data_IF_316468253046
#
_entry.id   IF_316468253046
#
_cell.length_a   1.000
_cell.length_b   1.000
_cell.length_c   1.000
_cell.angle_alpha   90.00
_cell.angle_beta   90.00
_cell.angle_gamma   90.00
#
_symmetry.space_group_name_H-M   'P 1'
#
loop_
_entity.id
_entity.type
_entity.pdbx_description
1 polymer ?
#
# COMPACT_ATOMS: atom_id res chain seq x y z
N UNK A 1 -17.86 79.35 21.74
CA UNK A 1 -18.04 78.20 21.17
C UNK A 1 -17.57 77.07 22.19
N UNK A 2 -19.26 75.89 22.35
CA UNK A 2 -19.08 75.21 23.74
C UNK A 2 -17.75 73.96 22.67
N UNK A 3 -17.37 73.15 24.26
CA UNK A 3 -16.97 71.89 23.72
C UNK A 3 -17.14 70.59 23.67
N UNK A 4 -17.01 69.88 23.15
CA UNK A 4 -17.55 68.73 22.97
C UNK A 4 -17.07 67.45 23.86
N UNK A 5 -18.63 67.10 24.35
CA UNK A 5 -18.83 65.64 25.49
C UNK A 5 -18.10 64.26 24.74
N UNK A 6 -17.71 64.05 25.83
CA UNK A 6 -17.39 62.84 25.20
C UNK A 6 -18.25 61.80 25.35
N UNK A 7 -18.00 61.13 24.14
CA UNK A 7 -19.35 59.90 23.69
C UNK A 7 -18.54 58.44 24.47
N UNK A 8 -19.41 57.96 25.56
CA UNK A 8 -19.52 56.99 26.00
C UNK A 8 -19.43 55.22 24.64
N UNK A 9 -18.04 54.83 25.31
CA UNK A 9 -18.20 53.68 24.62
C UNK A 9 -18.66 52.54 25.24
N UNK A 10 -19.80 51.59 24.53
CA UNK A 10 -20.45 50.74 24.91
C UNK A 10 -19.33 49.66 25.05
N UNK A 11 -19.63 49.02 26.22
CA UNK A 11 -18.79 48.20 27.10
C UNK A 11 -19.44 46.29 26.50
N UNK A 12 -18.75 46.07 25.68
CA UNK A 12 -18.48 44.57 25.00
C UNK A 12 -18.26 43.57 26.10
N UNK A 13 -19.98 42.85 26.27
CA UNK A 13 -19.19 41.57 27.22
C UNK A 13 -18.95 40.72 26.20
N UNK A 14 -17.35 40.22 26.81
CA UNK A 14 -17.28 39.02 25.73
C UNK A 14 -18.41 37.34 25.98
N UNK A 15 -18.82 37.13 24.83
CA UNK A 15 -19.06 36.29 24.22
C UNK A 15 -18.64 34.94 24.76
N UNK A 16 -19.44 33.77 25.30
CA UNK A 16 -18.34 32.85 25.83
C UNK A 16 -18.24 31.99 24.31
N UNK A 17 -17.02 31.83 23.81
CA UNK A 17 -16.63 30.91 23.40
C UNK A 17 -17.08 28.91 22.99
N UNK A 18 -17.31 29.02 22.36
CA UNK A 18 -18.20 27.70 21.92
C UNK A 18 -17.31 26.47 22.46
N UNK A 19 -17.48 25.71 23.62
CA UNK A 19 -16.74 24.47 23.90
C UNK A 19 -16.56 23.65 22.99
N UNK A 20 -15.49 23.18 22.20
CA UNK A 20 -15.09 22.27 21.46
C UNK A 20 -15.16 20.96 22.20
N UNK A 21 -16.01 20.46 21.93
CA UNK A 21 -16.82 19.17 22.42
C UNK A 21 -15.99 18.14 21.60
N UNK A 22 -14.88 17.78 22.15
CA UNK A 22 -13.88 16.54 22.09
C UNK A 22 -15.32 15.63 21.83
N UNK A 23 -15.76 15.19 20.86
CA UNK A 23 -16.57 13.93 20.61
C UNK A 23 -15.53 12.66 20.95
N UNK A 24 -15.74 11.64 21.69
CA UNK A 24 -15.35 10.63 22.08
C UNK A 24 -15.25 9.71 21.22
N UNK A 25 -14.13 9.12 20.41
CA UNK A 25 -14.55 8.28 18.99
C UNK A 25 -15.35 7.27 19.19
N UNK A 26 -16.41 7.05 18.82
CA UNK A 26 -17.58 5.95 18.70
C UNK A 26 -16.64 4.58 18.37
N UNK A 27 -16.39 3.64 18.83
CA UNK A 27 -15.71 2.66 18.58
C UNK A 27 -17.57 2.03 17.70
N UNK A 28 -16.59 2.00 16.63
CA UNK A 28 -17.64 1.55 15.36
C UNK A 28 -17.37 -0.13 14.69
N UNK A 29 -15.80 -0.15 15.57
CA UNK A 29 -16.22 -1.77 14.99
C UNK A 29 -14.66 -1.69 13.64
N UNK A 30 -14.42 -0.59 13.24
CA UNK A 30 -13.54 -0.35 11.90
C UNK A 30 -12.14 0.04 12.16
N UNK A 31 -11.70 -0.23 11.70
CA UNK A 31 -10.04 -0.35 11.98
C UNK A 31 -9.42 0.66 10.96
N UNK A 32 -8.46 1.96 11.15
CA UNK A 32 -8.33 2.74 10.29
C UNK A 32 -6.75 3.07 10.44
N UNK A 33 -6.57 4.18 8.91
CA UNK A 33 -4.95 4.08 9.26
C UNK A 33 -4.81 5.44 10.49
N UNK A 34 -4.08 5.17 11.72
CA UNK A 34 -3.50 5.84 12.18
C UNK A 34 -4.22 5.11 13.87
N UNK A 35 -5.25 4.44 13.91
CA UNK A 35 -5.20 3.68 14.77
C UNK A 35 -4.07 2.87 15.32
N UNK A 36 -4.22 2.22 16.56
CA UNK A 36 -3.08 1.90 17.55
C UNK A 36 -3.89 0.60 18.34
N UNK A 37 -2.91 -0.24 19.04
CA UNK A 37 -3.66 -1.10 20.05
C UNK A 37 -3.72 -2.42 19.44
N UNK A 38 -4.70 -3.68 20.48
CA UNK A 38 -5.02 -5.03 20.02
C UNK A 38 -5.51 -5.61 19.09
N UNK A 39 -6.71 -4.61 18.46
CA UNK A 39 -7.08 -5.15 17.51
C UNK A 39 -6.93 -4.91 16.24
N UNK A 40 -5.51 -3.53 16.26
CA UNK A 40 -4.73 -3.58 14.71
C UNK A 40 -3.43 -4.62 15.10
N UNK A 41 -2.92 -4.90 15.78
CA UNK A 41 -1.92 -6.04 16.62
C UNK A 41 -2.33 -7.41 16.00
N UNK A 42 -3.87 -7.71 16.81
CA UNK A 42 -4.35 -9.02 15.88
C UNK A 42 -4.42 -9.14 14.65
N UNK A 43 -5.16 -8.07 13.95
CA UNK A 43 -5.11 -7.85 12.38
C UNK A 43 -3.79 -8.00 11.39
N UNK A 44 -3.23 -7.37 12.30
CA UNK A 44 -1.19 -7.15 11.43
C UNK A 44 -1.09 -8.87 11.61
N UNK A 45 -0.88 -9.26 12.95
CA UNK A 45 -0.41 -10.94 13.07
C UNK A 45 -1.60 -12.03 11.93
N UNK A 46 -3.29 -11.28 11.82
CA UNK A 46 -3.38 -12.25 10.78
C UNK A 46 -2.97 -12.22 9.21
N UNK A 47 -3.05 -10.39 8.89
CA UNK A 47 -2.41 -10.69 7.95
C UNK A 47 -1.12 -11.12 7.26
N UNK A 48 0.10 -11.01 8.41
CA UNK A 48 1.87 -11.84 8.44
C UNK A 48 1.19 -13.59 8.38
N UNK A 49 0.43 -14.26 8.75
CA UNK A 49 -0.43 -15.65 8.76
C UNK A 49 -0.34 -16.03 7.46
N UNK A 50 -1.21 -15.46 6.56
CA UNK A 50 -1.71 -15.05 5.34
C UNK A 50 -0.81 -15.10 4.69
N UNK A 51 0.13 -14.73 4.88
CA UNK A 51 1.24 -14.30 3.60
C UNK A 51 1.27 -12.47 3.54
N UNK A 52 0.38 -11.43 3.86
CA UNK A 52 0.58 -10.05 3.01
C UNK A 52 1.21 -9.30 4.11
N UNK A 53 2.59 -8.75 3.14
CA UNK A 53 3.26 -8.35 4.29
C UNK A 53 3.12 -7.06 4.51
N UNK A 54 3.35 -6.70 5.49
CA UNK A 54 3.64 -5.31 6.20
C UNK A 54 4.46 -4.44 7.06
N UNK A 55 5.42 -5.57 6.88
CA UNK A 55 6.51 -4.67 7.76
C UNK A 55 6.79 -5.88 8.94
N UNK A 56 6.56 -4.88 10.02
CA UNK A 56 6.53 -5.15 11.48
C UNK A 56 4.89 -5.64 11.86
N UNK A 57 4.79 -6.50 13.10
CA UNK A 57 3.38 -6.31 13.84
C UNK A 57 3.66 -5.59 15.02
N UNK A 58 3.53 -3.99 15.01
CA UNK A 58 3.70 -3.46 16.12
C UNK A 58 2.31 -2.85 16.76
N UNK A 59 1.14 -3.20 15.99
CA UNK A 59 0.02 -2.76 17.17
C UNK A 59 -0.37 -1.33 16.52
N UNK A 60 0.67 -0.29 15.14
CA UNK A 60 0.17 0.29 14.90
C UNK A 60 -0.39 0.60 13.09
N UNK A 61 -1.56 1.04 13.37
CA UNK A 61 -2.04 1.21 11.50
C UNK A 61 -0.97 2.10 10.87
N UNK A 62 0.22 1.91 10.46
CA UNK A 62 1.07 2.75 9.68
C UNK A 62 0.13 2.70 7.99
N UNK A 63 1.56 3.06 7.20
CA UNK A 63 1.35 3.00 5.99
C UNK A 63 1.58 1.66 5.03
N UNK A 64 2.42 0.91 6.03
CA UNK A 64 2.41 -0.91 5.58
C UNK A 64 1.36 -1.29 6.09
N UNK A 65 0.84 -1.31 7.01
CA UNK A 65 -0.35 -2.07 7.38
C UNK A 65 -1.76 -1.58 6.26
N UNK A 66 -1.46 -0.16 5.59
CA UNK A 66 -2.62 -0.30 4.57
C UNK A 66 -2.29 -0.52 3.66
N UNK A 67 -0.74 -1.00 3.09
CA UNK A 67 -0.71 -1.69 2.02
C UNK A 67 -0.92 -3.31 2.22
N UNK A 68 -1.06 -4.13 3.43
CA UNK A 68 -1.39 -5.13 3.40
C UNK A 68 -3.09 -5.20 3.02
N UNK A 69 -3.50 -4.37 3.80
CA UNK A 69 -4.80 -4.01 3.70
C UNK A 69 -5.69 -3.62 2.00
N UNK A 70 -4.89 -3.30 1.74
CA UNK A 70 -5.02 -2.97 -0.09
C UNK A 70 -4.93 -4.06 -0.45
N UNK A 71 -3.87 -5.07 -0.29
CA UNK A 71 -3.57 -6.21 -1.06
C UNK A 71 -4.64 -7.11 -0.80
N UNK A 72 -5.11 -7.35 0.68
CA UNK A 72 -6.23 -8.07 0.91
C UNK A 72 -7.65 -7.92 -0.10
N UNK A 73 -7.93 -6.52 -0.17
CA UNK A 73 -9.27 -6.05 -0.62
C UNK A 73 -9.25 -6.16 -2.28
N UNK A 74 -8.17 -5.95 -2.71
CA UNK A 74 -7.91 -6.32 -4.28
C UNK A 74 -7.83 -8.02 -4.41
N UNK A 75 -7.05 -8.94 -3.41
CA UNK A 75 -7.43 -10.23 -2.88
C UNK A 75 -9.02 -10.56 -3.40
N UNK A 76 -9.81 -10.32 -2.91
CA UNK A 76 -10.80 -10.76 -2.02
C UNK A 76 -12.13 -9.80 -3.06
N UNK A 77 -11.71 -8.79 -3.90
CA UNK A 77 -12.80 -8.16 -5.24
C UNK A 77 -13.40 -7.34 -4.53
N UNK A 78 -12.72 -6.66 -2.88
CA UNK A 78 -13.30 -5.51 -2.49
C UNK A 78 -12.96 -4.17 -2.75
N UNK A 79 -13.60 -3.13 -2.26
CA UNK A 79 -13.18 -1.52 -2.67
C UNK A 79 -12.40 -1.92 -1.62
N UNK A 80 -11.06 -1.04 -2.56
CA UNK A 80 -9.55 -0.36 -2.37
C UNK A 80 -9.31 0.58 -2.02
N UNK A 81 -10.08 0.56 -0.22
CA UNK A 81 -10.17 1.83 0.37
C UNK A 81 -9.18 2.32 1.65
N UNK A 82 -8.45 1.19 1.80
CA UNK A 82 -7.49 0.75 2.69
C UNK A 82 -7.49 0.89 4.11
N UNK A 83 -9.18 0.69 4.43
CA UNK A 83 -9.75 0.61 5.74
C UNK A 83 -9.96 -0.78 5.78
N UNK A 84 -9.98 -1.28 6.95
CA UNK A 84 -10.32 -2.77 7.54
C UNK A 84 -11.79 -2.60 7.81
N UNK A 85 -12.67 -2.28 7.13
CA UNK A 85 -14.08 -2.71 7.68
C UNK A 85 -14.59 -3.82 7.32
N UNK A 86 -16.15 -3.61 8.36
CA UNK A 86 -16.92 -5.02 8.39
C UNK A 86 -16.60 -6.13 7.54
N UNK A 87 -16.27 -5.74 5.87
CA UNK A 87 -16.45 -7.01 4.56
C UNK A 87 -14.90 -6.86 4.86
N UNK A 88 -13.71 -5.96 4.88
CA UNK A 88 -12.74 -6.72 5.10
C UNK A 88 -12.03 -7.45 6.33
N UNK A 89 -12.77 -6.88 7.11
CA UNK A 89 -12.42 -7.94 8.40
C UNK A 89 -12.91 -9.85 8.23
N UNK A 90 -14.08 -9.54 7.92
CA UNK A 90 -14.46 -10.83 6.77
C UNK A 90 -13.74 -11.72 6.18
N UNK A 91 -13.52 -10.60 5.37
CA UNK A 91 -12.53 -11.44 4.39
C UNK A 91 -10.94 -11.78 5.15
N UNK A 92 -10.77 -11.16 6.05
CA UNK A 92 -9.40 -11.64 6.59
C UNK A 92 -9.56 -12.81 7.46
N UNK A 93 -10.51 -12.69 8.33
CA UNK A 93 -10.88 -13.63 9.30
C UNK A 93 -11.44 -15.29 8.26
N UNK A 94 -11.99 -15.20 7.13
CA UNK A 94 -12.22 -16.16 6.14
C UNK A 94 -10.55 -16.62 5.43
N UNK A 95 -9.31 -16.08 6.12
CA UNK A 95 -8.41 -16.54 5.30
C UNK A 95 -8.20 -16.19 3.73
N UNK A 96 -8.52 -15.06 3.23
CA UNK A 96 -8.28 -14.69 1.63
C UNK A 96 -7.63 -14.48 1.43
N UNK A 97 -7.12 -15.47 -0.12
CA UNK A 97 -5.46 -15.25 -0.57
C UNK A 97 -5.57 -15.35 -1.26
N UNK A 98 -4.95 -14.58 -2.98
CA UNK A 98 -4.73 -14.96 -4.07
C UNK A 98 -3.96 -16.20 -4.64
N UNK A 99 -4.32 -16.92 -5.48
CA UNK A 99 -3.93 -18.51 -5.84
C UNK A 99 -2.69 -17.79 -7.25
N UNK A 100 -1.80 -18.79 -6.96
CA UNK A 100 -0.37 -18.50 -8.11
C UNK A 100 -1.36 -18.94 -9.35
N UNK A 101 -0.60 -18.47 -10.20
CA UNK A 101 -1.13 -19.27 -11.80
C UNK A 101 -0.21 -19.36 -12.51
N UNK A 102 1.90 -19.67 -11.98
CA UNK A 102 2.76 -19.67 -12.50
C UNK A 102 3.69 -20.89 -11.62
N UNK A 103 4.95 -20.97 -11.66
CA UNK A 103 5.87 -21.57 -11.26
C UNK A 103 6.72 -20.67 -10.20
N UNK A 104 7.38 -21.12 -9.71
CA UNK A 104 8.52 -20.16 -8.34
C UNK A 104 8.65 -19.01 -9.63
N UNK A 105 8.75 -17.98 -8.35
CA UNK A 105 9.16 -16.81 -9.00
C UNK A 105 8.30 -15.65 -8.31
N UNK A 106 7.94 -14.66 -9.07
CA UNK A 106 7.48 -13.57 -9.11
C UNK A 106 6.24 -13.27 -9.93
N UNK A 107 4.94 -13.21 -9.52
CA UNK A 107 3.99 -12.78 -10.30
C UNK A 107 3.14 -11.62 -10.37
N UNK A 108 2.42 -10.86 -11.26
CA UNK A 108 2.24 -9.56 -11.58
C UNK A 108 0.72 -9.55 -11.96
N UNK A 109 -0.33 -9.81 -11.12
CA UNK A 109 -1.33 -9.94 -11.77
C UNK A 109 -1.86 -8.30 -11.77
N UNK A 110 -2.25 -7.89 -13.68
CA UNK A 110 -2.53 -6.55 -13.65
C UNK A 110 -4.28 -6.08 -13.14
N UNK A 111 -4.98 -7.62 -13.09
CA UNK A 111 -6.41 -7.31 -12.89
C UNK A 111 -6.77 -6.82 -11.10
N UNK A 112 -5.80 -7.36 -10.40
CA UNK A 112 -5.90 -6.98 -9.23
C UNK A 112 -4.82 -6.11 -8.43
N UNK A 113 -4.08 -6.15 -9.51
CA UNK A 113 -2.85 -4.87 -9.08
C UNK A 113 -2.03 -5.67 -8.14
N UNK A 114 -1.45 -7.16 -7.41
CA UNK A 114 -1.10 -7.75 -6.80
C UNK A 114 0.62 -8.09 -7.53
N UNK A 115 1.57 -7.89 -6.56
CA UNK A 115 2.45 -9.02 -6.68
C UNK A 115 2.56 -9.63 -5.61
N UNK A 116 3.29 -11.14 -6.39
CA UNK A 116 2.94 -12.37 -5.62
C UNK A 116 4.60 -12.85 -5.51
N UNK A 117 4.90 -13.62 -4.77
CA UNK A 117 6.06 -14.22 -4.34
C UNK A 117 5.75 -15.48 -4.34
N UNK A 118 5.79 -16.17 -5.04
CA UNK A 118 5.31 -17.70 -5.14
C UNK A 118 6.69 -18.75 -5.46
N UNK A 119 6.79 -19.59 -4.00
CA UNK A 119 7.25 -21.07 -4.35
C UNK A 119 6.58 -22.21 -3.86
N UNK A 120 7.37 -23.05 -4.42
CA UNK A 120 6.27 -24.50 -4.16
C UNK A 120 5.38 -24.39 -5.14
N UNK A 121 4.75 -23.21 -5.93
CA UNK A 121 3.63 -23.63 -6.62
C UNK A 121 2.61 -23.24 -5.44
N UNK A 122 2.66 -22.08 -4.61
CA UNK A 122 1.94 -21.34 -3.26
C UNK A 122 2.38 -19.99 -3.43
N UNK A 123 1.59 -19.02 -3.19
CA UNK A 123 1.66 -17.98 -2.72
C UNK A 123 2.91 -17.97 -1.13
N UNK A 124 3.74 -17.31 -1.75
CA UNK A 124 4.62 -17.21 0.18
C UNK A 124 4.01 -15.89 0.51
N UNK A 125 4.14 -14.35 0.18
CA UNK A 125 3.92 -13.08 0.10
C UNK A 125 3.43 -13.13 -0.98
N UNK A 126 2.10 -12.02 -0.63
CA UNK A 126 1.07 -10.71 -1.66
C UNK A 126 1.58 -9.22 -1.23
N UNK A 127 1.59 -8.92 -2.22
CA UNK A 127 1.85 -7.34 -1.45
C UNK A 127 1.24 -6.79 -2.62
N UNK A 128 0.44 -5.40 -2.17
CA UNK A 128 -0.03 -4.38 -3.15
C UNK A 128 0.87 -3.97 -4.25
N UNK A 129 0.60 -3.89 -5.41
CA UNK A 129 1.50 -3.39 -6.52
C UNK A 129 0.80 -1.90 -7.18
N UNK A 130 1.19 -1.35 -8.19
CA UNK A 130 0.68 -0.13 -8.62
C UNK A 130 1.58 -0.45 -10.02
N UNK A 131 0.79 -0.73 -11.48
CA UNK A 131 1.58 -1.32 -12.53
C UNK A 131 1.28 -0.45 -13.03
N UNK A 132 1.40 -0.64 -14.70
CA UNK A 132 1.35 0.47 -16.34
C UNK A 132 -0.42 0.89 -15.95
N UNK A 133 -0.78 2.35 -16.34
CA UNK A 133 -1.50 2.92 -16.79
C UNK A 133 -2.86 2.06 -17.94
N UNK A 134 -2.18 1.31 -18.80
CA UNK A 134 -2.25 1.02 -20.10
C UNK A 134 -2.48 1.74 -20.99
N UNK A 135 -2.69 2.19 -22.18
CA UNK A 135 -2.85 2.57 -23.25
C UNK A 135 -1.90 3.13 -24.28
N UNK A 136 -0.71 4.05 -23.50
CA UNK A 136 0.92 4.35 -24.48
C UNK A 136 1.38 3.79 -23.01
N UNK A 137 1.33 3.40 -21.61
CA UNK A 137 2.12 2.68 -20.64
C UNK A 137 1.69 2.09 -20.40
N UNK A 138 2.26 0.40 -21.01
CA UNK A 138 1.10 -0.71 -20.80
C UNK A 138 2.31 -1.40 -19.95
N UNK A 139 1.84 -2.40 -18.45
CA UNK A 139 2.83 -3.67 -18.30
C UNK A 139 2.63 -4.46 -18.85
N UNK A 140 3.73 -4.87 -20.21
CA UNK A 140 3.12 -5.95 -20.70
C UNK A 140 3.06 -7.69 -20.43
N UNK A 141 1.88 -7.88 -20.51
CA UNK A 141 1.78 -9.76 -20.35
C UNK A 141 2.85 -10.27 -20.54
N UNK A 142 3.01 -11.70 -20.29
CA UNK A 142 3.83 -12.66 -20.36
C UNK A 142 4.81 -13.25 -19.68
N UNK A 143 5.39 -14.30 -19.75
CA UNK A 143 6.74 -14.62 -18.87
C UNK A 143 7.95 -14.08 -19.26
N UNK A 144 8.66 -13.36 -18.05
CA UNK A 144 10.48 -12.76 -18.19
C UNK A 144 11.33 -13.63 -17.46
N UNK A 145 12.45 -13.48 -17.18
CA UNK A 145 13.33 -13.17 -16.31
C UNK A 145 14.22 -12.32 -15.58
N UNK A 146 14.07 -12.27 -14.58
CA UNK A 146 15.12 -10.99 -14.10
C UNK A 146 16.09 -10.50 -14.82
N UNK A 147 16.45 -9.31 -15.85
CA UNK A 147 17.56 -9.33 -16.18
C UNK A 147 19.00 -8.85 -15.61
N UNK A 148 18.21 -7.57 -15.31
CA UNK A 148 19.14 -7.10 -14.36
C UNK A 148 18.90 -5.85 -12.86
N UNK A 149 19.54 -6.08 -12.09
CA UNK A 149 19.31 -5.61 -10.64
C UNK A 149 20.75 -4.01 -10.76
N UNK A 150 19.92 -3.11 -9.79
CA UNK A 150 20.81 -1.79 -9.23
C UNK A 150 20.36 -1.98 -7.66
N UNK A 151 21.54 -1.98 -6.94
CA UNK A 151 21.05 -2.02 -5.55
C UNK A 151 21.44 -0.23 -5.58
N UNK A 152 20.42 0.95 -5.21
CA UNK A 152 20.35 1.84 -4.75
C UNK A 152 18.68 2.70 -5.60
N UNK A 153 18.96 3.94 -5.48
CA UNK A 153 18.57 4.96 -6.41
C UNK A 153 18.94 5.18 -7.94
N UNK A 154 17.93 4.58 -8.87
CA UNK A 154 18.17 4.86 -10.21
C UNK A 154 16.94 6.18 -10.84
N UNK A 155 18.01 7.32 -10.82
CA UNK A 155 17.44 8.10 -11.72
C UNK A 155 16.84 7.48 -12.57
N UNK A 156 15.54 8.20 -13.43
CA UNK A 156 15.37 8.00 -15.12
C UNK A 156 14.32 9.30 -15.26
N UNK A 157 13.83 9.68 -16.52
CA UNK A 157 13.14 10.65 -17.33
C UNK A 157 11.66 10.59 -16.26
N UNK A 158 11.21 9.18 -16.65
CA UNK A 158 9.67 9.10 -15.86
C UNK A 158 9.70 8.87 -14.02
N UNK A 159 10.67 9.13 -13.61
CA UNK A 159 10.37 8.83 -12.08
C UNK A 159 11.93 8.17 -11.80
N UNK A 160 12.15 7.95 -10.44
CA UNK A 160 13.22 7.69 -10.11
C UNK A 160 12.85 6.09 -9.58
N UNK A 161 13.65 4.93 -9.42
CA UNK A 161 13.31 3.76 -8.73
C UNK A 161 14.46 2.96 -7.72
N UNK A 162 13.66 3.15 -6.81
CA UNK A 162 14.64 1.98 -5.66
C UNK A 162 14.70 0.84 -5.85
N UNK A 163 16.31 0.15 -5.98
CA UNK A 163 16.79 -0.51 -5.90
C UNK A 163 15.89 -1.76 -7.48
N UNK A 164 16.05 -1.06 -8.47
CA UNK A 164 15.15 -1.48 -9.64
C UNK A 164 15.65 -3.47 -9.74
N UNK A 165 14.29 -4.36 -9.86
CA UNK A 165 14.89 -5.68 -10.60
C UNK A 165 14.01 -5.44 -12.10
N UNK A 166 14.82 -5.71 -12.93
CA UNK A 166 14.63 -5.49 -14.24
C UNK A 166 13.58 -6.72 -14.76
N UNK A 167 12.80 -6.40 -15.71
CA UNK A 167 12.61 -8.09 -16.04
C UNK A 167 11.89 -7.89 -17.58
N UNK A 168 11.62 -7.07 -18.10
CA UNK A 168 11.51 -6.59 -19.72
C UNK A 168 12.00 -5.37 -20.13
N UNK A 169 13.11 -4.96 -20.70
CA UNK A 169 13.55 -3.93 -20.98
C UNK A 169 14.19 -2.88 -19.95
N UNK A 170 13.34 -2.02 -20.10
CA UNK A 170 12.96 -0.68 -18.82
C UNK A 170 12.21 -1.20 -18.13
N UNK A 171 11.47 -2.20 -17.89
CA UNK A 171 10.16 -2.05 -17.15
C UNK A 171 11.01 -3.09 -16.03
N UNK A 172 10.68 -2.53 -14.90
CA UNK A 172 11.38 -3.35 -12.95
C UNK A 172 10.05 -3.47 -12.23
N UNK A 173 10.58 -4.19 -11.31
CA UNK A 173 9.80 -3.88 -10.10
C UNK A 173 10.42 -3.16 -9.11
N UNK A 174 10.38 -2.18 -8.94
CA UNK A 174 11.06 -0.81 -7.72
C UNK A 174 10.07 -0.78 -6.67
N UNK A 175 10.93 -0.01 -5.78
CA UNK A 175 10.34 0.82 -4.78
C UNK A 175 9.74 2.24 -4.93
N UNK A 176 8.81 2.38 -4.72
CA UNK A 176 8.19 3.81 -4.52
C UNK A 176 7.60 4.68 -3.62
N UNK A 177 8.13 5.88 -3.66
CA UNK A 177 6.98 6.40 -2.51
C UNK A 177 5.38 6.23 -2.62
N UNK A 178 5.10 6.16 -4.16
CA UNK A 178 3.37 6.01 -4.26
C UNK A 178 2.88 4.74 -4.78
N UNK A 179 1.98 3.97 -4.15
CA UNK A 179 1.84 2.75 -4.26
C UNK A 179 0.58 3.03 -4.62
N UNK A 180 -0.65 3.29 -5.48
CA UNK A 180 -1.82 3.73 -5.07
C UNK A 180 -2.86 2.15 -5.60
N UNK A 181 -4.18 2.25 -5.20
CA UNK A 181 -4.85 0.70 -5.79
C UNK A 181 -4.94 0.18 -7.07
N UNK A 182 -5.21 1.50 -7.59
CA UNK A 182 -4.84 0.82 -8.94
C UNK A 182 -3.81 1.49 -10.20
N UNK A 183 -3.59 1.20 -10.87
CA UNK A 183 -2.69 1.36 -12.30
C UNK A 183 -2.22 3.23 -12.35
N UNK A 184 -0.64 3.12 -12.44
CA UNK A 184 -0.78 4.88 -12.21
C UNK A 184 1.12 4.77 -12.64
N UNK A 185 1.48 3.72 -12.85
CA UNK A 185 3.24 3.86 -13.57
C UNK A 185 3.49 4.11 -15.03
N UNK A 186 4.62 4.00 -15.25
CA UNK A 186 4.61 4.41 -16.93
C UNK A 186 5.10 2.82 -17.26
N UNK A 187 4.78 1.89 -16.90
CA UNK A 187 4.83 0.69 -17.41
C UNK A 187 5.45 -0.47 -15.95
N UNK A 188 6.79 0.40 -15.37
CA UNK A 188 6.82 -0.33 -13.77
C UNK A 188 5.89 -1.31 -12.88
N UNK A 189 6.21 -2.34 -11.97
CA UNK A 189 5.77 -2.62 -10.87
C UNK A 189 6.28 -1.73 -9.61
N UNK A 190 5.33 -1.12 -9.65
CA UNK A 190 5.59 -0.15 -7.68
C UNK A 190 5.69 -0.68 -6.57
N UNK A 191 6.55 -0.86 -5.58
CA UNK A 191 6.29 -1.28 -4.47
C UNK A 191 6.82 -0.35 -3.39
N UNK A 192 6.05 -0.32 -2.15
CA UNK A 192 6.97 0.36 -1.50
C UNK A 192 8.44 0.25 -1.54
N UNK A 193 8.98 1.47 -0.91
CA UNK A 193 10.91 1.16 -0.17
C UNK A 193 11.10 -0.04 0.40
N UNK A 194 10.21 -0.14 1.44
CA UNK A 194 10.11 -1.13 2.38
C UNK A 194 9.99 -2.61 2.10
N UNK A 195 9.31 -2.74 1.11
CA UNK A 195 9.50 -3.52 0.31
C UNK A 195 9.59 -4.14 -0.42
N UNK A 196 10.16 -3.23 -1.22
CA UNK A 196 11.55 -3.60 -2.50
C UNK A 196 12.77 -4.11 -1.60
N UNK A 197 13.12 -3.18 -0.24
CA UNK A 197 13.81 -3.61 0.37
C UNK A 197 14.40 -5.10 1.33
N UNK A 198 12.74 -6.07 2.02
CA UNK A 198 12.49 -6.81 2.05
C UNK A 198 12.82 -8.27 0.80
N UNK A 199 12.43 -7.56 -0.28
CA UNK A 199 12.72 -8.40 -1.52
C UNK A 199 13.69 -8.27 -2.02
N UNK A 200 15.15 -7.57 -1.73
CA UNK A 200 16.60 -7.80 -2.06
C UNK A 200 17.00 -8.51 -0.83
N UNK A 201 16.69 -8.39 0.35
CA UNK A 201 17.28 -8.95 1.93
C UNK A 201 16.99 -10.28 1.80
N UNK A 202 15.82 -10.33 0.99
CA UNK A 202 15.60 -12.02 1.44
C UNK A 202 15.82 -12.77 0.06
N UNK A 203 16.72 -11.82 -1.13
CA UNK A 203 16.57 -12.10 -2.46
C UNK A 203 15.41 -13.27 -2.87
N UNK A 204 14.46 -12.35 -3.02
CA UNK A 204 13.11 -12.68 -3.58
C UNK A 204 13.19 -12.70 -5.34
N UNK A 205 14.14 -12.19 -6.08
CA UNK A 205 14.15 -11.84 -6.97
C UNK A 205 15.35 -11.54 -7.55
N UNK A 206 16.37 -12.42 -7.78
CA UNK A 206 17.53 -12.74 -8.01
C UNK A 206 17.57 -12.77 -9.67
N UNK A 207 18.64 -12.17 -10.38
CA UNK A 207 18.68 -12.02 -11.94
C UNK A 207 18.69 -13.76 -12.04
N UNK A 208 18.18 -14.15 -12.98
CA UNK A 208 17.52 -15.26 -13.42
C UNK A 208 16.35 -15.68 -13.38
N UNK A 209 15.46 -14.83 -12.31
CA UNK A 209 14.34 -15.25 -11.08
C UNK A 209 13.22 -15.72 -12.55
N UNK A 210 12.31 -16.29 -12.46
CA UNK A 210 11.12 -16.07 -12.96
C UNK A 210 10.43 -14.25 -12.68
N UNK A 211 9.41 -14.20 -13.88
CA UNK A 211 8.73 -12.88 -13.35
C UNK A 211 7.64 -13.30 -14.33
N UNK A 212 6.45 -13.67 -13.99
CA UNK A 212 5.28 -13.88 -14.78
C UNK A 212 4.06 -12.87 -14.32
N UNK A 213 3.82 -12.15 -15.64
CA UNK A 213 3.16 -11.27 -15.75
C UNK A 213 1.42 -11.36 -16.68
N UNK A 214 0.34 -10.78 -16.14
CA UNK A 214 -0.85 -11.55 -16.28
C UNK A 214 -2.40 -10.84 -16.27
#
# INVERSE_FOLDING_TARGET
TPEPTPSATPDVTPEPSPSTATSEPVDDGVVRPGDSGDDVLAAQQRFADLGYWLGEVDGSYGPLTTQAVLALQKAAGLQRDGVLGPRTQAALAAGTRPQARGGDGVEIDLDRQLLLVVRGGRVELALNTSTGTGGRWPTPTGRYAVERAIDGMREAPLGDLWRPRYFNRGIAVHGSPSIPAYPASHGCARVSFAAMDMLWARDLMPIGSSVHVY
#
